data_IF_387203308912
#
_entry.id   IF_387203308912
#
_cell.length_a   1.000
_cell.length_b   1.000
_cell.length_c   1.000
_cell.angle_alpha   90.00
_cell.angle_beta   90.00
_cell.angle_gamma   90.00
#
_symmetry.space_group_name_H-M   'P 1'
#
loop_
_entity.id
_entity.type
_entity.pdbx_description
1 polymer ?
#
# COMPACT_ATOMS: atom_id res chain seq x y z
N UNK A 1 -8.97 -2.42 24.28
CA UNK A 1 -8.01 -1.62 23.61
C UNK A 1 -7.06 -0.84 24.42
N UNK A 2 -7.63 0.08 24.47
CA UNK A 2 -6.94 1.29 26.05
C UNK A 2 -6.66 0.38 27.30
N UNK A 3 -7.69 -0.10 27.72
CA UNK A 3 -7.88 -0.62 29.48
C UNK A 3 -6.47 -2.21 29.22
N UNK A 4 -6.96 -3.48 27.79
CA UNK A 4 -5.42 -4.13 27.87
C UNK A 4 -4.31 -3.24 27.82
N UNK A 5 -4.20 -2.38 27.16
CA UNK A 5 -2.68 -1.77 26.96
C UNK A 5 -2.19 -1.11 28.37
N UNK A 6 -3.28 -0.74 29.21
CA UNK A 6 -2.69 -0.29 30.63
C UNK A 6 -2.10 -1.39 31.62
N UNK A 7 -3.20 -2.28 31.51
CA UNK A 7 -2.67 -3.80 32.22
C UNK A 7 -1.70 -4.33 31.76
N UNK A 8 -0.77 -3.95 30.85
CA UNK A 8 0.47 -3.93 30.62
C UNK A 8 1.61 -3.34 30.48
N UNK A 9 0.98 -2.14 31.42
CA UNK A 9 1.99 -1.27 31.73
C UNK A 9 2.58 -0.32 30.96
N UNK A 10 2.08 -0.16 29.80
CA UNK A 10 2.38 1.12 28.88
C UNK A 10 1.89 2.66 29.11
N UNK A 11 2.85 3.04 29.03
CA UNK A 11 2.75 4.52 28.91
C UNK A 11 1.26 5.12 28.28
N UNK A 12 0.91 6.55 29.12
CA UNK A 12 -0.38 6.87 28.53
C UNK A 12 0.20 7.55 26.96
N UNK A 13 1.21 7.56 26.91
CA UNK A 13 1.69 8.46 25.28
C UNK A 13 1.78 7.79 24.38
N UNK A 14 2.56 6.08 24.53
CA UNK A 14 3.02 5.13 24.38
C UNK A 14 1.24 4.92 23.80
N UNK A 15 0.91 4.19 24.80
CA UNK A 15 -0.76 3.94 24.14
C UNK A 15 -1.65 4.42 23.57
N UNK A 16 -1.78 6.07 23.33
CA UNK A 16 -2.37 6.55 22.48
C UNK A 16 -1.51 6.81 21.25
N UNK A 17 -0.40 6.52 20.79
CA UNK A 17 0.69 6.59 19.91
C UNK A 17 0.41 4.97 18.92
N UNK A 18 -0.04 4.09 20.24
CA UNK A 18 -0.64 2.55 19.15
C UNK A 18 -2.06 2.50 19.18
N UNK A 19 -2.33 3.21 19.57
CA UNK A 19 -4.20 3.55 19.13
C UNK A 19 -4.86 4.45 17.85
N UNK A 20 -4.00 5.23 18.26
CA UNK A 20 -3.96 6.43 16.61
C UNK A 20 -3.51 5.83 15.44
N UNK A 21 -2.72 5.23 15.24
CA UNK A 21 -1.69 4.38 14.78
C UNK A 21 -2.69 3.41 13.88
N UNK A 22 -3.94 2.60 15.22
CA UNK A 22 -4.70 1.15 14.79
C UNK A 22 -6.15 2.22 14.28
N UNK A 23 -6.32 3.48 14.76
CA UNK A 23 -7.73 3.98 14.67
C UNK A 23 -7.45 4.48 12.52
N UNK A 24 -5.88 4.76 12.39
CA UNK A 24 -5.53 5.59 11.23
C UNK A 24 -5.51 4.57 10.12
N UNK A 25 -5.00 3.47 10.59
CA UNK A 25 -5.36 2.28 9.63
C UNK A 25 -6.82 1.78 9.16
N UNK A 26 -7.57 1.48 10.23
CA UNK A 26 -8.96 1.38 10.21
C UNK A 26 -9.55 2.21 9.19
N UNK A 27 -10.02 3.17 9.53
CA UNK A 27 -10.67 4.57 8.95
C UNK A 27 -9.60 4.20 7.04
N UNK A 28 -9.01 4.09 6.92
CA UNK A 28 -8.28 4.27 5.70
C UNK A 28 -8.70 3.16 5.32
N UNK A 29 -8.64 1.65 5.97
CA UNK A 29 -9.19 0.57 4.84
C UNK A 29 -10.37 0.43 4.55
N UNK A 30 -11.22 0.80 5.88
CA UNK A 30 -12.72 0.95 5.43
C UNK A 30 -13.67 2.16 4.58
N UNK A 31 -12.96 3.12 4.36
CA UNK A 31 -12.73 4.34 3.64
C UNK A 31 -12.40 4.00 2.26
N UNK A 32 -11.41 2.97 2.17
CA UNK A 32 -11.19 2.16 0.53
C UNK A 32 -11.38 1.21 0.12
N UNK A 33 -12.33 0.47 0.70
CA UNK A 33 -12.58 -0.73 0.31
C UNK A 33 -13.29 -1.29 -0.68
N UNK A 34 -13.75 0.36 -1.66
CA UNK A 34 -14.46 0.74 -2.61
C UNK A 34 -16.13 0.15 -2.64
N UNK A 35 -16.89 -0.25 -1.74
CA UNK A 35 -18.06 -0.39 -1.41
C UNK A 35 -18.74 0.54 -0.64
N UNK A 36 -19.53 1.58 -0.86
CA UNK A 36 -20.51 2.22 -0.44
C UNK A 36 -21.76 1.43 0.29
N UNK A 37 -22.08 1.08 1.25
CA UNK A 37 -23.17 0.68 2.23
C UNK A 37 -23.07 1.15 3.06
N UNK A 38 -24.53 1.33 3.65
CA UNK A 38 -24.93 1.49 5.20
C UNK A 38 -23.77 2.05 6.25
N UNK A 39 -23.00 0.59 6.72
CA UNK A 39 -21.71 1.09 7.57
C UNK A 39 -20.96 2.12 7.05
N UNK A 40 -20.27 1.96 5.66
CA UNK A 40 -19.19 2.98 4.83
C UNK A 40 -19.84 4.32 5.25
N UNK A 41 -21.15 4.64 4.83
CA UNK A 41 -21.75 6.16 5.32
C UNK A 41 -22.21 6.29 7.13
N UNK A 42 -21.86 5.42 7.63
CA UNK A 42 -22.18 5.77 8.89
C UNK A 42 -20.49 5.40 9.35
N UNK A 43 -19.46 5.01 9.21
CA UNK A 43 -18.30 5.34 9.15
C UNK A 43 -17.52 6.50 8.80
N UNK A 44 -18.14 7.48 7.63
CA UNK A 44 -17.29 8.33 6.97
C UNK A 44 -17.80 9.22 7.79
N UNK A 45 -18.97 9.44 8.42
CA UNK A 45 -19.84 10.48 9.57
C UNK A 45 -19.22 10.93 10.94
N UNK A 46 -18.53 9.72 11.33
CA UNK A 46 -17.98 9.44 12.88
C UNK A 46 -16.75 8.56 12.16
N UNK A 47 -15.39 8.84 11.49
CA UNK A 47 -14.46 7.81 11.80
C UNK A 47 -13.78 7.85 13.18
N UNK A 48 -12.64 6.65 13.62
CA UNK A 48 -12.53 6.51 14.87
C UNK A 48 -11.66 7.77 15.00
N UNK A 49 -10.52 8.18 14.34
CA UNK A 49 -9.81 8.91 14.43
C UNK A 49 -10.19 10.38 14.62
N UNK A 50 -11.81 10.69 14.22
CA UNK A 50 -12.36 11.99 14.88
C UNK A 50 -13.05 11.95 15.99
N UNK A 51 -13.33 10.43 16.37
CA UNK A 51 -13.86 9.50 17.60
C UNK A 51 -13.30 10.39 19.01
N UNK A 52 -12.05 9.10 18.63
CA UNK A 52 -11.16 9.05 19.77
C UNK A 52 -9.96 10.14 19.60
N UNK A 53 -10.45 10.96 19.12
CA UNK A 53 -8.77 11.92 18.82
C UNK A 53 -9.26 13.17 18.35
N UNK A 54 -10.50 13.67 17.94
CA UNK A 54 -11.07 14.59 17.30
C UNK A 54 -10.04 15.14 15.60
N UNK A 55 -9.55 14.56 15.32
CA UNK A 55 -8.77 14.98 14.19
C UNK A 55 -9.37 13.93 12.74
N UNK A 56 -9.46 14.46 11.56
CA UNK A 56 -9.69 13.63 10.69
C UNK A 56 -8.39 13.92 9.60
N UNK A 57 -7.41 14.24 9.86
CA UNK A 57 -5.96 14.21 9.61
C UNK A 57 -5.21 13.22 9.55
N UNK A 58 -5.59 12.20 10.11
CA UNK A 58 -4.73 11.19 10.34
C UNK A 58 -4.02 10.58 9.51
N UNK A 59 -4.33 10.76 8.22
CA UNK A 59 -3.26 10.24 7.04
C UNK A 59 -2.16 10.87 7.01
N UNK A 60 -1.83 12.11 7.73
CA UNK A 60 -0.59 13.41 7.53
C UNK A 60 0.06 13.25 8.88
N UNK A 61 -0.92 13.11 9.85
CA UNK A 61 0.20 13.30 11.17
C UNK A 61 0.44 12.13 11.26
N UNK A 62 0.36 10.93 11.35
CA UNK A 62 0.82 9.54 11.48
C UNK A 62 2.18 9.63 11.13
N UNK A 63 2.44 10.31 10.05
CA UNK A 63 3.49 9.97 9.05
C UNK A 63 4.63 11.17 9.53
N UNK A 64 4.22 12.26 10.45
CA UNK A 64 4.79 13.42 11.25
C UNK A 64 5.33 12.35 12.56
N UNK A 65 4.31 12.13 12.59
CA UNK A 65 4.55 10.71 14.27
C UNK A 65 5.65 10.15 14.02
N UNK A 66 5.67 9.01 13.43
CA UNK A 66 7.02 8.37 12.60
C UNK A 66 8.18 8.75 12.53
N UNK A 67 8.51 10.38 11.75
CA UNK A 67 9.28 10.93 11.40
C UNK A 67 9.87 11.51 12.97
N UNK A 68 8.84 11.44 13.93
CA UNK A 68 9.68 12.42 14.73
C UNK A 68 9.85 11.28 16.15
N UNK A 69 9.34 10.05 16.03
CA UNK A 69 9.87 8.34 16.15
C UNK A 69 11.32 8.27 16.25
N UNK A 70 11.75 8.35 14.66
CA UNK A 70 12.80 8.10 14.10
C UNK A 70 13.92 8.94 14.72
N UNK A 71 13.36 10.92 14.97
CA UNK A 71 14.78 11.30 15.42
C UNK A 71 14.79 11.07 17.23
N UNK A 72 13.79 10.52 17.83
CA UNK A 72 13.87 9.75 19.00
C UNK A 72 15.61 8.75 19.05
N UNK A 73 16.13 9.20 20.24
CA UNK A 73 17.63 8.20 21.06
C UNK A 73 16.92 6.92 21.16
N UNK A 74 15.91 6.96 22.28
CA UNK A 74 15.26 5.73 22.66
C UNK A 74 14.05 5.77 22.91
N UNK A 75 13.23 5.49 21.18
CA UNK A 75 11.72 5.39 21.37
C UNK A 75 11.55 4.12 22.10
N UNK A 76 9.95 3.84 22.75
CA UNK A 76 9.15 2.79 22.87
C UNK A 76 9.43 1.99 21.50
N UNK A 77 9.98 0.38 21.76
CA UNK A 77 9.71 -0.01 20.50
C UNK A 77 8.88 -0.73 20.40
N UNK A 78 7.69 -1.05 21.47
CA UNK A 78 6.18 -1.18 20.82
C UNK A 78 5.51 -0.59 20.22
N UNK A 79 5.76 0.91 20.14
CA UNK A 79 5.48 1.56 19.56
C UNK A 79 5.77 2.23 18.73
N UNK A 80 7.26 1.69 18.04
CA UNK A 80 7.97 1.65 16.65
C UNK A 80 7.54 0.68 15.95
N UNK A 81 7.07 -0.75 17.04
CA UNK A 81 6.81 -2.09 16.33
C UNK A 81 5.28 -1.69 14.97
N UNK A 82 4.40 -0.91 16.43
CA UNK A 82 2.90 -1.03 15.70
C UNK A 82 2.99 0.25 14.56
N UNK A 83 3.69 1.17 14.46
CA UNK A 83 3.77 1.87 13.63
C UNK A 83 4.36 0.87 11.98
N UNK A 84 5.48 0.30 12.27
CA UNK A 84 6.08 0.26 11.13
C UNK A 84 4.89 -1.28 10.87
N UNK A 85 3.96 -1.51 11.57
CA UNK A 85 3.25 -2.91 11.43
C UNK A 85 1.60 -2.17 10.51
N UNK A 86 1.67 -0.75 10.92
CA UNK A 86 0.52 -0.44 10.34
C UNK A 86 0.78 -0.13 8.98
N UNK A 87 2.59 0.37 8.59
CA UNK A 87 2.52 0.69 7.59
C UNK A 87 2.83 -0.83 6.29
N UNK A 88 3.06 -1.74 7.05
CA UNK A 88 2.70 -3.10 6.34
C UNK A 88 1.75 -3.87 5.94
N UNK A 89 0.70 -3.51 6.91
CA UNK A 89 -0.62 -3.48 6.62
C UNK A 89 -1.25 -2.93 5.26
N UNK A 90 -0.86 -2.25 5.10
CA UNK A 90 -0.83 -1.00 3.38
C UNK A 90 -1.26 0.22 3.85
N UNK A 91 -1.48 1.08 5.20
CA UNK A 91 -1.57 1.88 5.18
C UNK A 91 -0.94 2.71 4.18
N UNK A 92 -1.41 3.85 3.87
CA UNK A 92 -0.49 4.70 2.92
C UNK A 92 -0.59 6.71 3.18
N UNK A 93 -1.99 6.87 3.99
CA UNK A 93 -2.18 8.05 4.28
C UNK A 93 -2.09 9.29 3.19
N UNK A 94 -1.95 10.12 3.71
CA UNK A 94 -1.68 11.01 2.43
C UNK A 94 -0.52 11.02 1.07
N UNK A 95 0.12 9.74 1.60
CA UNK A 95 0.95 9.58 0.69
C UNK A 95 0.69 8.51 -0.75
N UNK A 96 -0.72 8.82 -1.03
CA UNK A 96 -0.99 8.14 -2.42
C UNK A 96 -0.82 8.79 -3.57
N UNK A 97 -0.33 9.96 -3.74
CA UNK A 97 -0.43 10.84 -5.22
C UNK A 97 1.04 10.37 -5.70
N UNK A 98 2.24 10.44 -5.23
CA UNK A 98 3.23 10.33 -5.16
C UNK A 98 3.77 9.02 -4.88
N UNK A 99 5.05 8.97 -5.50
CA UNK A 99 6.07 7.12 -5.62
C UNK A 99 6.96 8.19 -4.71
N UNK A 100 6.93 8.63 -3.99
CA UNK A 100 7.95 9.85 -3.04
C UNK A 100 8.93 8.43 -2.86
N UNK A 101 10.39 9.06 -3.24
CA UNK A 101 11.26 7.98 -2.34
C UNK A 101 11.41 8.08 -1.22
N UNK A 102 11.09 9.55 -0.42
CA UNK A 102 11.16 9.89 1.21
C UNK A 102 10.43 9.23 1.34
N UNK A 103 9.18 8.23 1.17
CA UNK A 103 8.14 7.18 2.36
C UNK A 103 9.30 6.19 2.02
N UNK A 104 9.71 5.19 0.98
CA UNK A 104 10.73 4.33 1.35
C UNK A 104 11.76 4.45 2.38
N UNK A 105 12.62 5.87 1.99
CA UNK A 105 13.74 5.52 3.20
C UNK A 105 12.68 6.05 3.92
N UNK A 106 11.95 6.39 4.89
CA UNK A 106 11.09 6.49 5.92
C UNK A 106 10.68 4.89 7.03
N UNK A 107 10.18 4.05 5.71
CA UNK A 107 9.77 3.01 5.69
C UNK A 107 11.33 1.72 6.15
N UNK A 108 12.24 1.81 5.35
CA UNK A 108 13.77 1.72 5.72
C UNK A 108 13.79 1.91 6.79
N UNK A 109 14.51 3.01 7.46
CA UNK A 109 14.40 3.56 8.36
C UNK A 109 13.71 2.82 9.32
N UNK A 110 12.97 3.04 9.77
CA UNK A 110 12.10 2.45 10.59
C UNK A 110 11.99 1.05 10.85
N UNK A 111 12.17 -0.18 9.24
CA UNK A 111 12.72 -1.12 9.39
C UNK A 111 13.59 -1.92 10.22
N UNK A 112 14.34 -0.96 9.74
CA UNK A 112 16.26 -1.05 10.46
C UNK A 112 16.35 -1.11 11.94
N UNK A 113 15.06 -0.03 12.45
CA UNK A 113 15.54 -0.07 14.37
C UNK A 113 14.10 -1.49 14.71
N UNK A 114 12.95 -1.58 13.97
CA UNK A 114 12.51 -2.79 14.41
C UNK A 114 12.88 -4.27 14.10
N UNK A 115 13.34 -5.25 15.33
CA UNK A 115 13.26 -6.24 15.45
C UNK A 115 12.55 -6.86 14.14
N UNK A 116 13.47 -8.15 13.74
CA UNK A 116 12.68 -9.05 12.14
C UNK A 116 11.83 -9.81 12.97
N UNK A 117 10.66 -9.50 12.48
CA UNK A 117 9.35 -10.51 12.79
C UNK A 117 9.47 -12.00 13.31
N UNK A 118 9.73 -12.54 14.21
CA UNK A 118 9.93 -14.28 14.45
C UNK A 118 8.42 -14.18 14.75
N UNK A 119 7.66 -14.83 13.80
CA UNK A 119 6.52 -15.41 14.02
C UNK A 119 6.62 -16.61 14.23
N UNK A 120 6.13 -17.04 15.35
CA UNK A 120 5.97 -18.94 15.84
C UNK A 120 5.35 -18.92 14.86
N UNK A 121 5.31 -19.61 13.81
CA UNK A 121 4.10 -20.35 12.72
C UNK A 121 3.37 -21.22 13.42
N UNK A 122 2.18 -20.16 14.17
CA UNK A 122 1.40 -21.52 14.65
C UNK A 122 0.02 -20.69 14.41
N UNK A 123 -0.03 -20.91 13.05
CA UNK A 123 -1.39 -21.02 12.13
C UNK A 123 -1.44 -20.27 10.53
N UNK A 124 -1.55 -21.05 9.61
CA UNK A 124 -1.71 -20.30 8.53
C UNK A 124 -2.53 -19.46 8.02
N UNK A 125 -2.29 -17.94 8.47
CA UNK A 125 -3.75 -17.22 8.09
C UNK A 125 -2.95 -17.09 6.48
N UNK A 126 -4.20 -16.92 5.80
CA UNK A 126 -4.09 -16.25 4.45
C UNK A 126 -4.01 -15.26 4.35
N UNK A 127 -2.63 -14.69 4.74
CA UNK A 127 -3.08 -13.44 4.07
C UNK A 127 -2.73 -13.45 2.64
N UNK A 128 -3.51 -13.06 1.81
CA UNK A 128 -3.66 -12.23 0.95
C UNK A 128 -2.15 -10.97 0.56
N UNK A 129 -1.28 -11.18 0.28
CA UNK A 129 -0.71 -10.41 0.31
C UNK A 129 -1.28 -9.42 -1.45
N UNK A 130 -1.70 -8.23 -0.54
CA UNK A 130 -1.92 -7.43 -1.43
C UNK A 130 -1.21 -7.11 -2.76
N UNK A 131 -1.14 -7.87 -4.22
CA UNK A 131 -0.31 -8.09 -4.90
C UNK A 131 -0.09 -6.53 -5.57
N UNK A 132 0.76 -5.83 -4.92
CA UNK A 132 1.42 -4.65 -5.26
C UNK A 132 1.50 -4.85 -6.62
N UNK A 133 0.85 -3.89 -7.39
CA UNK A 133 1.20 -3.44 -8.87
C UNK A 133 1.57 -4.29 -9.63
N UNK A 134 0.86 -5.57 -9.99
CA UNK A 134 1.26 -6.67 -11.35
C UNK A 134 0.36 -6.06 -12.56
N UNK A 135 -0.66 -4.87 -12.44
CA UNK A 135 -1.37 -4.37 -13.15
C UNK A 135 -0.33 -3.54 -14.70
N UNK A 136 0.59 -2.74 -14.13
CA UNK A 136 1.11 -1.77 -15.03
C UNK A 136 2.15 -2.65 -16.14
N UNK A 137 2.73 -3.94 -15.53
CA UNK A 137 3.31 -4.54 -16.93
C UNK A 137 2.65 -5.63 -17.68
N UNK A 138 1.43 -5.53 -17.55
CA UNK A 138 0.28 -6.35 -18.01
C UNK A 138 0.00 -5.44 -19.17
N UNK A 139 -0.24 -3.94 -19.01
CA UNK A 139 -0.50 -3.37 -20.20
C UNK A 139 0.63 -2.87 -21.46
N UNK A 140 1.80 -2.91 -20.75
CA UNK A 140 3.34 -2.87 -21.25
C UNK A 140 3.44 -4.13 -22.12
N UNK A 141 3.10 -5.40 -22.10
CA UNK A 141 2.96 -6.51 -22.50
C UNK A 141 2.38 -6.42 -23.73
N UNK A 142 1.08 -5.92 -23.60
CA UNK A 142 0.14 -6.07 -24.54
C UNK A 142 0.34 -4.87 -25.88
N UNK A 143 0.79 -3.73 -25.35
CA UNK A 143 1.77 -2.54 -26.28
C UNK A 143 2.31 -3.58 -26.98
N UNK A 144 3.56 -4.43 -26.38
CA UNK A 144 4.37 -4.93 -27.43
C UNK A 144 3.77 -5.78 -28.15
N UNK A 145 3.13 -6.33 -28.05
CA UNK A 145 2.70 -8.06 -28.23
C UNK A 145 1.61 -7.71 -30.07
N UNK A 146 1.06 -6.28 -29.63
CA UNK A 146 0.42 -5.53 -30.53
C UNK A 146 0.93 -5.41 -31.66
N UNK A 147 2.46 -4.48 -31.40
CA UNK A 147 3.28 -4.29 -32.17
C UNK A 147 3.96 -5.15 -32.89
N UNK A 148 4.46 -5.91 -32.64
CA UNK A 148 4.92 -7.28 -33.42
C UNK A 148 4.06 -7.79 -34.13
N UNK A 149 2.52 -7.96 -33.89
CA UNK A 149 1.76 -8.69 -34.43
C UNK A 149 1.34 -7.51 -35.89
N UNK A 150 1.57 -6.51 -35.38
CA UNK A 150 1.49 -5.47 -36.90
C UNK A 150 2.48 -5.44 -38.23
N UNK A 151 3.88 -5.64 -36.76
CA UNK A 151 5.22 -5.59 -38.12
C UNK A 151 4.82 -6.86 -38.72
N UNK A 152 4.51 -8.02 -38.47
CA UNK A 152 4.64 -9.17 -38.58
C UNK A 152 3.81 -9.59 -39.85
N UNK A 153 2.22 -8.79 -40.03
CA UNK A 153 1.31 -8.39 -40.47
C UNK A 153 1.85 -8.12 -41.65
N UNK A 154 2.42 -6.81 -41.98
CA UNK A 154 3.03 -5.82 -42.61
C UNK A 154 4.20 -6.95 -43.52
N UNK A 155 5.14 -6.95 -42.62
CA UNK A 155 6.03 -7.99 -43.33
C UNK A 155 5.61 -9.22 -44.20
N UNK A 156 4.38 -9.71 -44.00
CA UNK A 156 3.92 -11.30 -44.54
C UNK A 156 2.76 -10.46 -45.88
N UNK A 157 2.42 -9.18 -45.69
CA UNK A 157 1.52 -8.65 -46.71
C UNK A 157 2.73 -7.74 -47.48
N UNK A 158 3.77 -8.19 -47.46
CA UNK A 158 4.55 -6.94 -48.75
C UNK A 158 4.93 -8.08 -49.49
N UNK A 159 5.37 -9.70 -48.70
CA UNK A 159 5.90 -10.68 -49.28
C UNK A 159 4.85 -11.37 -49.79
N UNK A 160 3.79 -11.48 -49.36
CA UNK A 160 2.27 -11.86 -50.32
C UNK A 160 2.09 -11.26 -51.51
N UNK A 161 2.40 -9.98 -51.41
CA UNK A 161 2.34 -9.03 -52.94
C UNK A 161 3.51 -8.91 -53.54
N UNK A 162 4.53 -9.14 -53.23
CA UNK A 162 5.69 -9.36 -54.25
C UNK A 162 5.21 -10.52 -54.82
N UNK A 163 4.84 -11.87 -54.38
CA UNK A 163 4.60 -13.31 -54.80
C UNK A 163 3.75 -13.61 -55.94
N UNK A 164 2.63 -12.78 -55.62
CA UNK A 164 1.40 -11.99 -56.34
C UNK A 164 1.64 -11.71 -57.63
N UNK A 165 2.86 -10.40 -57.65
CA UNK A 165 3.21 -9.71 -58.64
C UNK A 165 3.97 -10.73 -59.66
N UNK A 166 5.32 -11.11 -58.95
CA UNK A 166 5.62 -12.38 -60.00
C UNK A 166 4.82 -13.43 -60.63
N UNK A 167 3.68 -13.81 -60.15
CA UNK A 167 3.07 -15.35 -60.86
C UNK A 167 1.99 -14.24 -61.64
N UNK A 168 1.76 -12.74 -61.51
CA UNK A 168 0.70 -12.38 -62.70
C UNK A 168 1.07 -11.43 -63.33
N UNK A 169 3.02 -11.40 -63.67
CA UNK A 169 3.51 -11.16 -64.52
C UNK A 169 3.89 -11.59 -66.01
N UNK A 170 2.26 -11.54 -67.02
CA UNK A 170 1.98 -12.27 -68.24
C UNK A 170 3.00 -12.03 -69.16
N UNK A 171 3.58 -12.78 -70.31
CA UNK A 171 4.67 -13.26 -70.74
C UNK A 171 4.67 -12.17 -71.60
#
# INVERSE_FOLDING_TARGET
MKATLTEAGYSDISRDHMVYALCALLDESVLNRGSTDDGYLTWRRDPLQAHFFGTLNAGEELWERIRNLLKETAPDMAVLTCMYRTLQLGFVGQYRAEDDERREDVVRALGERVPAFTLSQDAPIVARASRLRSGRLYWVSWIIGAAVLVVLWFFLSSSLTELVSQTVSPG
#
